data_IF_916779663093
#
_entry.id   IF_916779663093
#
_cell.length_a   1.000
_cell.length_b   1.000
_cell.length_c   1.000
_cell.angle_alpha   90.00
_cell.angle_beta   90.00
_cell.angle_gamma   90.00
#
_symmetry.space_group_name_H-M   'P 1'
#
loop_
_entity.id
_entity.type
_entity.pdbx_description
1 polymer ?
#
# COMPACT_ATOMS: atom_id res chain seq x y z
N UNK A 1 -22.87 -7.01 -66.17
CA UNK A 1 -23.39 -6.05 -65.08
C UNK A 1 -23.49 -6.65 -63.47
N UNK A 2 -23.00 -8.26 -63.31
CA UNK A 2 -23.24 -8.94 -61.77
C UNK A 2 -21.94 -8.95 -60.78
N UNK A 3 -20.86 -8.10 -61.57
CA UNK A 3 -19.78 -8.19 -60.69
C UNK A 3 -19.49 -6.70 -59.69
N UNK A 4 -20.38 -5.75 -59.73
CA UNK A 4 -20.09 -4.42 -59.25
C UNK A 4 -21.05 -4.63 -57.98
N UNK A 5 -22.01 -5.40 -57.65
CA UNK A 5 -22.79 -5.84 -56.54
C UNK A 5 -22.30 -6.50 -55.59
N UNK A 6 -21.63 -7.46 -55.82
CA UNK A 6 -20.50 -8.24 -54.59
C UNK A 6 -19.60 -7.57 -54.11
N UNK A 7 -19.00 -6.46 -54.90
CA UNK A 7 -17.84 -5.72 -54.48
C UNK A 7 -18.62 -4.72 -53.16
N UNK A 8 -19.44 -4.20 -53.91
CA UNK A 8 -19.66 -3.10 -52.59
C UNK A 8 -20.44 -4.00 -51.56
N UNK A 9 -20.81 -5.13 -51.50
CA UNK A 9 -21.86 -5.96 -50.39
C UNK A 9 -20.35 -6.20 -49.23
N UNK A 10 -19.10 -6.39 -49.89
CA UNK A 10 -18.24 -6.73 -49.00
C UNK A 10 -17.21 -5.74 -48.39
N UNK A 11 -17.60 -4.74 -49.50
CA UNK A 11 -16.84 -3.52 -48.88
C UNK A 11 -17.79 -2.71 -47.59
N UNK A 12 -19.21 -2.79 -47.76
CA UNK A 12 -19.71 -2.48 -46.50
C UNK A 12 -19.73 -3.23 -45.37
N UNK A 13 -19.34 -4.78 -45.62
CA UNK A 13 -19.27 -5.80 -44.03
C UNK A 13 -17.99 -5.76 -43.75
N UNK A 14 -17.13 -5.37 -44.06
CA UNK A 14 -15.63 -4.90 -44.13
C UNK A 14 -15.74 -3.44 -42.73
N UNK A 15 -16.85 -2.44 -43.48
CA UNK A 15 -16.66 -1.42 -42.75
C UNK A 15 -17.37 -1.71 -41.71
N UNK A 16 -18.38 -2.32 -41.62
CA UNK A 16 -19.26 -2.45 -40.33
C UNK A 16 -18.45 -3.71 -39.12
N UNK A 17 -17.50 -3.86 -39.42
CA UNK A 17 -17.01 -4.97 -38.74
C UNK A 17 -15.74 -4.25 -38.26
N UNK A 18 -15.55 -2.89 -38.75
CA UNK A 18 -14.33 -1.78 -38.25
C UNK A 18 -15.04 -1.23 -37.15
N UNK A 19 -16.39 -0.69 -37.35
CA UNK A 19 -16.95 0.10 -36.46
C UNK A 19 -17.33 -0.25 -34.59
N UNK A 20 -16.92 -1.56 -34.51
CA UNK A 20 -17.58 -1.76 -33.00
C UNK A 20 -15.49 -1.51 -32.45
N UNK A 21 -15.59 -0.18 -32.34
CA UNK A 21 -14.47 0.46 -31.31
C UNK A 21 -15.77 0.75 -30.48
N UNK A 22 -15.71 -0.23 -29.49
CA UNK A 22 -16.21 -0.26 -28.31
C UNK A 22 -15.38 1.24 -27.69
N UNK A 23 -16.21 2.37 -27.19
CA UNK A 23 -15.34 3.13 -25.89
C UNK A 23 -16.14 2.68 -25.01
N UNK A 24 -15.44 1.42 -24.68
CA UNK A 24 -15.02 0.52 -23.68
C UNK A 24 -14.71 1.95 -22.57
N UNK A 25 -15.19 2.46 -21.58
CA UNK A 25 -15.10 3.44 -20.74
C UNK A 25 -14.24 2.65 -19.76
N UNK A 26 -12.58 3.11 -19.61
CA UNK A 26 -11.48 2.47 -19.52
C UNK A 26 -11.82 2.09 -17.90
N UNK A 27 -12.00 1.18 -17.28
CA UNK A 27 -12.78 0.89 -15.89
C UNK A 27 -11.70 1.12 -14.90
N UNK A 28 -11.14 2.11 -14.45
CA UNK A 28 -10.13 2.10 -13.47
C UNK A 28 -9.45 0.91 -12.86
N UNK A 29 -8.21 0.33 -13.23
CA UNK A 29 -8.10 -0.40 -12.85
C UNK A 29 -8.48 -0.59 -10.86
N UNK A 30 -9.07 -1.63 -10.61
CA UNK A 30 -8.61 -1.61 -8.88
C UNK A 30 -7.28 -2.52 -8.31
N UNK A 31 -6.96 -1.94 -7.50
CA UNK A 31 -5.94 -1.98 -7.20
C UNK A 31 -5.85 -2.85 -5.13
N UNK A 32 -5.68 -4.09 -5.39
CA UNK A 32 -5.65 -4.93 -4.27
C UNK A 32 -6.10 -4.63 -2.89
N UNK A 33 -5.58 -3.52 -2.38
CA UNK A 33 -5.11 -2.60 -1.60
C UNK A 33 -6.32 -1.88 -1.05
N UNK A 34 -7.39 -1.69 -2.18
CA UNK A 34 -8.31 -0.59 -2.46
C UNK A 34 -9.38 -1.03 -0.91
N UNK A 35 -9.36 -2.56 -0.91
CA UNK A 35 -10.15 -3.13 0.27
C UNK A 35 -9.92 -3.08 1.63
N UNK A 36 -8.58 -2.74 1.99
CA UNK A 36 -7.64 -2.72 3.41
C UNK A 36 -7.99 -2.19 3.95
N UNK A 37 -8.37 -0.59 3.61
CA UNK A 37 -8.47 0.29 4.52
C UNK A 37 -9.42 0.40 5.57
N UNK A 38 -9.85 -0.50 6.54
CA UNK A 38 -11.07 -0.31 7.56
C UNK A 38 -10.57 0.81 8.67
N UNK A 39 -11.67 1.02 8.95
CA UNK A 39 -11.39 2.29 10.44
C UNK A 39 -10.09 2.08 11.13
N UNK A 40 -9.28 3.12 11.44
CA UNK A 40 -7.93 2.50 12.47
C UNK A 40 -6.90 0.97 11.71
N UNK A 41 -7.36 0.88 10.73
CA UNK A 41 -6.17 0.70 9.99
C UNK A 41 -5.41 0.85 9.13
N UNK A 42 -4.10 0.60 9.18
CA UNK A 42 -2.77 0.82 8.32
C UNK A 42 -2.82 0.47 7.22
N UNK A 43 -3.25 0.72 6.01
CA UNK A 43 -2.99 0.20 5.02
C UNK A 43 -1.44 0.48 4.44
N UNK A 44 -0.52 -0.11 4.18
CA UNK A 44 0.99 -0.32 3.54
C UNK A 44 0.59 -0.81 2.29
N UNK A 45 1.69 0.01 1.37
CA UNK A 45 1.53 -0.79 0.02
C UNK A 45 3.57 -0.59 -0.47
N UNK A 46 3.98 -1.48 -1.06
CA UNK A 46 5.62 -1.49 -1.41
C UNK A 46 5.64 -1.85 -3.08
N UNK A 47 6.13 -1.00 -3.92
CA UNK A 47 6.67 -1.39 -5.53
C UNK A 47 7.36 -2.23 -4.72
N UNK A 48 8.26 -3.46 -5.26
CA UNK A 48 8.86 -4.68 -5.14
C UNK A 48 9.92 -3.87 -6.29
N UNK A 49 9.73 -3.46 -7.07
CA UNK A 49 10.96 -3.20 -8.47
C UNK A 49 11.68 -1.97 -8.13
N UNK A 50 10.85 -1.06 -7.13
CA UNK A 50 11.79 0.25 -6.47
C UNK A 50 12.65 -0.48 -5.09
N UNK A 51 11.99 -1.53 -4.36
CA UNK A 51 12.36 -1.80 -3.05
C UNK A 51 12.46 -3.09 -3.07
N UNK A 52 13.67 -3.72 -3.88
CA UNK A 52 14.10 -4.97 -3.82
C UNK A 52 14.46 -5.36 -2.84
N UNK A 53 15.38 -4.95 -2.10
CA UNK A 53 16.08 -5.03 -0.85
C UNK A 53 15.18 -5.63 0.47
N UNK A 54 14.32 -4.25 0.73
CA UNK A 54 13.29 -4.32 1.42
C UNK A 54 11.85 -5.63 1.08
N UNK A 55 11.79 -6.18 -0.17
CA UNK A 55 11.12 -7.24 -0.25
C UNK A 55 11.73 -8.56 -0.19
N UNK A 56 13.24 -8.63 -0.57
CA UNK A 56 14.03 -9.85 -0.39
C UNK A 56 14.13 -9.99 1.29
N UNK A 57 14.60 -8.76 2.28
CA UNK A 57 14.42 -8.87 3.54
C UNK A 57 13.09 -9.82 4.11
N UNK A 58 12.11 -9.23 3.83
CA UNK A 58 10.91 -9.62 4.29
C UNK A 58 10.93 -11.12 4.07
N UNK A 59 11.20 -11.88 2.78
CA UNK A 59 10.98 -13.03 2.55
C UNK A 59 12.62 -14.42 2.45
N UNK A 60 13.11 -13.14 3.41
CA UNK A 60 14.42 -14.17 3.49
C UNK A 60 15.27 -14.77 2.52
N UNK A 61 15.46 -16.16 3.21
CA UNK A 61 15.79 -17.41 1.56
C UNK A 61 15.04 -17.07 0.76
N UNK A 62 13.80 -16.90 0.55
CA UNK A 62 13.23 -16.89 -0.54
C UNK A 62 13.56 -16.01 -1.57
N UNK A 63 14.83 -15.40 -1.87
CA UNK A 63 15.28 -14.51 -3.25
C UNK A 63 14.45 -14.84 -3.92
N UNK A 64 14.18 -15.98 -4.89
CA UNK A 64 13.45 -15.94 -6.51
C UNK A 64 11.87 -15.38 -6.19
N UNK A 65 11.66 -15.82 -4.82
CA UNK A 65 9.98 -15.18 -4.98
C UNK A 65 10.31 -14.13 -4.61
N UNK A 66 10.74 -13.30 -4.13
CA UNK A 66 11.25 -11.74 -3.90
C UNK A 66 11.31 -11.02 -5.59
N UNK A 67 11.96 -11.69 -6.27
CA UNK A 67 12.33 -11.22 -7.43
C UNK A 67 11.23 -11.08 -7.91
N UNK A 68 10.09 -11.99 -8.18
CA UNK A 68 9.20 -11.92 -9.07
C UNK A 68 7.60 -11.31 -8.41
N UNK A 69 8.07 -10.71 -7.31
CA UNK A 69 7.31 -9.41 -6.25
C UNK A 69 6.71 -8.49 -7.25
N UNK A 70 5.62 -7.88 -7.57
CA UNK A 70 5.50 -6.73 -8.18
C UNK A 70 5.17 -5.32 -7.58
N UNK A 71 4.17 -5.74 -6.08
CA UNK A 71 3.44 -4.99 -5.27
C UNK A 71 3.69 -5.64 -4.28
N UNK A 72 3.59 -5.57 -2.93
CA UNK A 72 3.09 -6.31 -1.62
C UNK A 72 2.17 -5.14 -1.01
N UNK A 73 1.17 -5.66 -0.63
CA UNK A 73 0.16 -4.72 0.03
C UNK A 73 -0.28 -5.73 1.54
N UNK A 74 -0.59 -4.59 2.51
CA UNK A 74 -0.89 -4.68 3.75
C UNK A 74 -1.80 -4.40 4.18
N UNK A 75 -2.74 -4.94 5.49
CA UNK A 75 -3.47 -3.95 6.42
C UNK A 75 -2.90 -4.47 7.52
N UNK A 76 -2.63 -3.56 8.27
CA UNK A 76 -2.25 -3.47 9.80
C UNK A 76 -2.92 -3.24 10.57
N UNK A 77 -3.69 -3.68 11.98
CA UNK A 77 -4.54 -3.38 12.41
C UNK A 77 -3.55 -3.52 13.73
N UNK A 78 -3.50 -2.35 14.54
CA UNK A 78 -3.09 -2.63 15.63
C UNK A 78 -3.77 -3.43 16.49
N UNK A 79 -2.95 -3.75 17.76
CA UNK A 79 -3.66 -5.02 18.66
C UNK A 79 -4.06 -3.95 20.03
N UNK A 80 -2.94 -2.85 20.19
CA UNK A 80 -2.56 -2.04 21.49
C UNK A 80 -2.85 -0.55 21.30
N UNK A 81 -2.95 0.20 22.00
CA UNK A 81 -2.95 2.07 21.72
C UNK A 81 -2.01 2.16 22.11
N UNK A 82 -0.77 1.81 22.15
CA UNK A 82 0.67 2.08 22.20
C UNK A 82 1.51 2.98 21.02
N UNK A 83 2.14 4.13 21.06
CA UNK A 83 2.75 4.73 20.02
C UNK A 83 4.50 5.16 20.14
N UNK A 84 5.04 5.01 19.18
CA UNK A 84 4.31 4.15 18.10
C UNK A 84 3.98 2.60 18.05
N UNK A 85 3.38 2.50 17.12
CA UNK A 85 3.11 1.12 16.91
C UNK A 85 4.10 0.10 17.30
N UNK A 86 3.71 -0.96 17.51
CA UNK A 86 5.07 -1.93 18.42
C UNK A 86 4.69 -2.87 16.98
N UNK A 87 5.82 -3.76 16.43
CA UNK A 87 5.64 -4.88 15.49
C UNK A 87 5.32 -5.83 16.19
N UNK A 88 4.94 -6.33 17.51
CA UNK A 88 4.49 -7.49 17.68
C UNK A 88 3.23 -7.26 18.40
N UNK A 89 2.50 -6.15 17.84
CA UNK A 89 1.13 -5.78 18.78
C UNK A 89 0.53 -5.56 17.22
N UNK A 90 1.09 -5.99 15.75
CA UNK A 90 0.12 -5.82 14.44
C UNK A 90 -0.67 -7.46 14.00
N UNK A 91 -1.77 -7.44 13.56
CA UNK A 91 -2.36 -8.14 12.93
C UNK A 91 -2.26 -7.43 11.91
N UNK A 92 -1.96 -8.54 11.07
CA UNK A 92 -1.49 -8.25 9.40
C UNK A 92 -2.31 -9.09 8.38
N UNK A 93 -3.37 -8.60 7.75
CA UNK A 93 -2.90 -9.36 6.43
C UNK A 93 -2.33 -8.85 5.26
N UNK A 94 -1.98 -9.28 4.09
CA UNK A 94 -1.14 -9.08 2.67
C UNK A 94 -1.70 -9.86 1.89
N UNK A 95 -1.52 -8.86 0.81
CA UNK A 95 -1.59 -9.72 -0.36
C UNK A 95 -0.20 -9.29 -1.38
N UNK A 96 0.86 -10.18 -2.12
CA UNK A 96 1.72 -10.27 -2.91
C UNK A 96 1.48 -10.62 -4.43
N UNK A 97 1.56 -9.41 -4.95
CA UNK A 97 1.25 -9.44 -6.17
C UNK A 97 2.89 -9.56 -7.34
N UNK A 98 2.56 -10.64 -8.09
CA UNK A 98 3.94 -10.98 -8.69
C UNK A 98 3.36 -11.97 -10.03
N UNK A 99 4.85 -12.42 -10.49
CA UNK A 99 4.75 -13.59 -11.59
C UNK A 99 4.91 -15.00 -11.16
N UNK A 100 3.14 -15.08 -10.51
CA UNK A 100 3.36 -16.60 -9.67
C UNK A 100 2.54 -17.73 -10.54
N UNK A 101 2.70 -19.01 -10.29
CA UNK A 101 1.80 -19.72 -11.10
C UNK A 101 1.15 -20.72 -9.66
N UNK A 102 0.11 -20.23 -9.46
CA UNK A 102 -0.95 -20.88 -8.29
C UNK A 102 -0.69 -22.57 -8.24
N UNK A 103 -0.78 -22.94 -9.64
CA UNK A 103 -0.50 -24.25 -9.31
C UNK A 103 0.87 -24.86 -8.67
N UNK A 104 2.38 -23.96 -9.25
CA UNK A 104 3.74 -24.37 -8.56
C UNK A 104 3.49 -23.80 -7.20
N UNK A 105 3.08 -22.74 -6.92
CA UNK A 105 3.31 -21.81 -5.05
C UNK A 105 2.31 -23.01 -4.50
N UNK A 106 0.91 -23.58 -4.57
CA UNK A 106 0.33 -24.38 -3.64
C UNK A 106 0.96 -25.56 -4.10
N UNK A 107 1.50 -26.51 -5.03
CA UNK A 107 2.40 -27.86 -4.51
C UNK A 107 3.53 -27.21 -3.50
N UNK A 108 4.25 -26.30 -4.20
CA UNK A 108 5.66 -26.20 -2.60
C UNK A 108 5.15 -25.82 -1.55
N UNK A 109 4.49 -25.27 -0.96
CA UNK A 109 3.43 -25.58 -0.16
C UNK A 109 2.95 -26.49 0.82
N UNK A 110 2.44 -27.15 -0.37
CA UNK A 110 2.05 -28.52 0.25
C UNK A 110 2.95 -29.82 0.51
N UNK A 111 4.13 -29.40 0.27
CA UNK A 111 5.30 -30.73 0.37
C UNK A 111 6.45 -29.62 1.33
N UNK A 112 6.16 -28.54 1.64
CA UNK A 112 7.01 -27.53 2.94
C UNK A 112 6.82 -27.97 4.35
N UNK A 113 7.84 -28.67 4.84
CA UNK A 113 7.91 -29.48 6.20
C UNK A 113 7.12 -28.58 7.38
N UNK A 114 7.17 -27.16 7.01
CA UNK A 114 7.05 -26.32 8.22
C UNK A 114 5.53 -25.79 8.17
N UNK A 115 4.76 -26.55 6.53
CA UNK A 115 3.32 -25.58 6.65
C UNK A 115 2.27 -27.31 6.62
N UNK A 116 1.15 -26.50 7.38
CA UNK A 116 -0.01 -27.78 7.42
C UNK A 116 -0.78 -27.25 6.63
N UNK A 117 -2.04 -28.37 6.04
CA UNK A 117 -2.86 -28.06 4.99
C UNK A 117 -4.00 -27.48 6.31
N UNK A 118 -4.84 -26.71 6.30
CA UNK A 118 -6.13 -26.76 7.23
C UNK A 118 -7.36 -26.32 5.70
N UNK A 119 -8.60 -26.82 6.34
CA UNK A 119 -10.02 -26.37 6.00
C UNK A 119 -11.09 -26.42 6.80
N UNK A 120 -12.04 -25.47 6.37
CA UNK A 120 -13.30 -25.21 6.88
C UNK A 120 -14.24 -25.86 6.10
N UNK A 121 -15.24 -25.93 6.82
CA UNK A 121 -16.79 -26.44 6.31
C UNK A 121 -17.13 -25.77 5.31
N UNK A 122 -16.87 -24.39 4.78
CA UNK A 122 -17.52 -24.09 3.31
C UNK A 122 -16.12 -24.21 2.11
N UNK A 123 -15.46 -25.31 2.38
CA UNK A 123 -14.12 -25.78 1.35
C UNK A 123 -13.03 -24.92 1.37
N UNK A 124 -13.36 -24.18 2.09
CA UNK A 124 -11.65 -23.18 1.54
C UNK A 124 -10.54 -23.83 2.33
N UNK A 125 -9.41 -23.68 1.92
CA UNK A 125 -8.04 -24.51 1.77
C UNK A 125 -6.66 -23.88 2.05
N UNK A 126 -6.48 -23.60 2.92
CA UNK A 126 -5.13 -23.04 3.20
C UNK A 126 -4.08 -23.97 3.70
N UNK A 127 -2.92 -23.16 3.87
CA UNK A 127 -1.16 -23.67 4.47
C UNK A 127 -1.67 -22.73 5.45
N UNK A 128 -0.95 -23.22 6.72
CA UNK A 128 -0.84 -22.69 7.82
C UNK A 128 0.82 -23.10 8.45
N UNK A 129 1.64 -22.42 9.05
CA UNK A 129 3.22 -22.52 9.89
C UNK A 129 2.58 -23.28 10.94
N UNK A 130 3.49 -24.49 11.16
CA UNK A 130 3.06 -25.83 12.59
C UNK A 130 3.61 -24.89 13.37
N UNK A 131 4.69 -24.06 13.61
CA UNK A 131 5.46 -23.47 14.51
C UNK A 131 5.33 -21.89 14.92
N UNK A 132 4.06 -21.29 14.33
CA UNK A 132 4.33 -19.92 13.80
C UNK A 132 2.57 -19.83 13.69
N UNK A 133 2.45 -18.22 13.64
CA UNK A 133 1.05 -17.49 13.02
C UNK A 133 0.84 -17.26 11.96
N UNK A 134 1.82 -17.37 11.10
CA UNK A 134 1.62 -17.78 9.25
C UNK A 134 0.65 -18.54 8.61
N UNK A 135 -0.27 -17.94 7.71
CA UNK A 135 -1.47 -18.68 7.31
C UNK A 135 -1.08 -17.74 5.81
N UNK A 136 -1.37 -18.69 4.33
CA UNK A 136 -1.03 -18.46 3.50
C UNK A 136 -1.48 -19.19 2.44
N UNK A 137 -1.86 -19.03 1.25
CA UNK A 137 -2.14 -19.55 0.25
C UNK A 137 -2.21 -18.45 -1.20
N UNK A 138 -2.06 -19.48 -2.67
CA UNK A 138 -2.27 -18.78 -4.09
C UNK A 138 -3.63 -18.94 -4.20
N UNK A 139 -4.58 -18.29 -4.24
CA UNK A 139 -5.85 -18.08 -4.80
C UNK A 139 -5.85 -18.39 -6.29
N UNK A 140 -5.12 -17.50 -7.11
CA UNK A 140 -5.62 -17.75 -8.38
C UNK A 140 -3.84 -17.23 -8.46
N UNK A 141 -3.33 -17.14 -9.76
CA UNK A 141 -2.12 -16.88 -10.78
C UNK A 141 -2.00 -15.59 -10.31
N UNK A 142 -0.47 -14.99 -9.75
CA UNK A 142 0.19 -13.83 -9.63
C UNK A 142 -0.55 -13.30 -8.31
N UNK A 143 -1.09 -14.03 -7.04
CA UNK A 143 -1.37 -13.52 -6.12
C UNK A 143 -1.19 -14.27 -5.00
N UNK A 144 -0.20 -14.26 -3.77
CA UNK A 144 -0.59 -14.83 -2.80
C UNK A 144 -1.23 -14.36 -1.55
N UNK A 145 -2.31 -14.77 -1.03
CA UNK A 145 -2.71 -14.18 0.24
C UNK A 145 -1.99 -14.15 1.78
N UNK A 146 -1.71 -13.87 2.48
CA UNK A 146 -1.20 -14.24 3.82
C UNK A 146 -1.48 -13.03 4.79
N UNK A 147 -1.51 -13.95 6.18
CA UNK A 147 -1.89 -13.51 7.46
C UNK A 147 -1.52 -13.74 8.58
N UNK A 148 -0.87 -13.39 9.47
CA UNK A 148 -0.74 -13.85 11.30
C UNK A 148 -1.97 -13.71 11.94
N UNK A 149 -2.77 -13.41 11.60
CA UNK A 149 -4.10 -14.00 12.23
C UNK A 149 -5.49 -14.80 11.09
N UNK A 150 -6.65 -14.18 11.49
CA UNK A 150 -7.78 -15.22 10.73
C UNK A 150 -7.74 -15.59 9.11
N UNK A 151 -7.06 -16.88 8.58
CA UNK A 151 -7.10 -16.50 7.51
C UNK A 151 -8.36 -16.41 6.83
N UNK A 152 -9.69 -17.12 7.08
CA UNK A 152 -11.04 -16.91 6.90
C UNK A 152 -11.18 -15.35 6.82
N UNK A 153 -10.95 -14.65 7.62
CA UNK A 153 -11.21 -13.43 7.41
C UNK A 153 -10.55 -12.69 6.17
N UNK A 154 -8.99 -12.73 6.40
CA UNK A 154 -8.11 -12.09 5.61
C UNK A 154 -8.74 -12.11 4.16
N UNK A 155 -8.91 -14.19 3.76
CA UNK A 155 -9.35 -14.18 2.42
C UNK A 155 -11.30 -13.51 2.24
N UNK A 156 -12.19 -13.44 3.01
CA UNK A 156 -13.34 -12.67 2.74
C UNK A 156 -13.15 -11.40 2.65
N UNK A 157 -12.15 -10.28 3.12
CA UNK A 157 -11.67 -9.21 2.67
C UNK A 157 -11.34 -8.96 1.26
N UNK A 158 -10.54 -10.04 1.19
CA UNK A 158 -9.55 -10.00 -0.30
C UNK A 158 -10.28 -10.39 -1.40
N UNK A 159 -11.52 -11.24 -1.37
CA UNK A 159 -12.29 -11.46 -2.15
C UNK A 159 -13.23 -10.83 -2.46
N UNK A 160 -13.83 -9.53 -1.24
CA UNK A 160 -14.90 -8.80 -1.49
C UNK A 160 -14.68 -7.79 -2.06
N UNK A 161 -13.64 -7.11 -2.38
CA UNK A 161 -13.01 -6.72 -3.19
C UNK A 161 -14.03 -5.10 -3.18
N UNK A 162 -14.23 -4.63 -1.92
CA UNK A 162 -14.67 -3.29 -1.73
C UNK A 162 -13.48 -2.19 -1.59
N UNK A 163 -14.08 -1.15 -2.01
CA UNK A 163 -13.32 0.19 -2.36
C UNK A 163 -13.28 1.02 -1.13
N UNK A 164 -12.67 1.18 -0.37
CA UNK A 164 -12.50 2.03 0.57
C UNK A 164 -11.73 2.53 0.78
N UNK A 165 -10.39 2.48 0.00
CA UNK A 165 -10.10 3.75 -1.07
C UNK A 165 -10.03 4.15 -2.56
N UNK A 166 -10.56 5.63 -2.00
CA UNK A 166 -10.89 5.73 -3.78
C UNK A 166 -10.10 5.34 -4.90
N UNK A 167 -10.32 5.95 -5.98
CA UNK A 167 -9.89 5.82 -6.97
C UNK A 167 -8.14 6.36 -6.98
N UNK A 168 -8.57 7.46 -6.62
CA UNK A 168 -7.16 8.95 -6.90
C UNK A 168 -6.03 8.93 -6.27
N UNK A 169 -6.42 8.16 -4.92
CA UNK A 169 -5.41 7.85 -3.93
C UNK A 169 -5.07 6.45 -3.70
N UNK A 170 -5.78 5.19 -4.38
CA UNK A 170 -5.55 4.58 -4.79
C UNK A 170 -4.15 4.51 -6.10
N UNK A 171 -4.09 5.07 -7.03
CA UNK A 171 -3.47 5.70 -8.17
C UNK A 171 -2.21 6.34 -7.40
N UNK A 172 -2.51 7.30 -6.31
CA UNK A 172 -1.18 8.16 -6.17
C UNK A 172 -0.35 6.74 -5.38
N UNK A 173 -0.71 5.86 -4.30
CA UNK A 173 -0.38 4.97 -3.77
C UNK A 173 0.37 3.85 -5.08
N UNK A 174 -0.18 3.71 -5.92
CA UNK A 174 0.20 2.68 -7.01
C UNK A 174 2.11 3.27 -7.66
N UNK A 175 1.50 4.87 -7.34
CA UNK A 175 2.95 5.35 -7.99
C UNK A 175 4.09 5.66 -6.96
N UNK A 176 3.80 5.47 -5.93
CA UNK A 176 4.72 5.42 -5.08
C UNK A 176 5.84 4.31 -4.34
N UNK A 177 6.82 4.42 -4.44
CA UNK A 177 7.68 3.60 -3.87
C UNK A 177 7.25 2.68 -2.71
N UNK A 178 6.81 3.35 -1.24
CA UNK A 178 6.28 2.89 -0.38
C UNK A 178 5.12 3.94 -0.53
N UNK A 179 3.97 3.15 0.11
CA UNK A 179 2.47 4.23 0.38
C UNK A 179 2.15 3.83 1.49
N UNK A 180 1.68 4.89 3.07
CA UNK A 180 1.05 4.42 3.65
C UNK A 180 -0.11 5.35 3.77
N UNK A 181 -1.48 4.33 4.51
CA UNK A 181 -2.94 4.71 4.31
C UNK A 181 -3.71 4.63 5.74
N UNK A 182 -3.80 5.76 6.22
CA UNK A 182 -4.77 5.39 7.18
C UNK A 182 -5.97 6.08 7.19
N UNK A 183 -7.36 5.42 7.58
CA UNK A 183 -8.77 6.20 7.84
C UNK A 183 -9.28 6.13 8.97
N UNK A 184 -9.10 7.03 9.65
CA UNK A 184 -9.61 7.27 11.57
C UNK A 184 -8.45 6.58 11.90
N UNK A 185 -7.31 6.69 11.72
CA UNK A 185 -5.95 5.92 12.58
C UNK A 185 -6.41 6.78 14.24
N UNK A 186 -5.99 5.70 15.23
CA UNK A 186 -5.90 5.74 16.70
C UNK A 186 -4.30 5.73 16.75
N UNK A 187 -3.28 4.83 15.93
CA UNK A 187 -1.81 5.25 15.93
C UNK A 187 -1.72 5.52 14.53
N UNK A 188 0.06 5.55 14.47
CA UNK A 188 0.55 5.79 13.14
C UNK A 188 1.87 5.61 13.18
N UNK A 189 2.87 5.53 12.21
CA UNK A 189 4.03 5.61 12.25
C UNK A 189 4.49 7.09 12.36
N UNK A 190 5.63 7.17 13.26
CA UNK A 190 6.28 8.37 13.29
C UNK A 190 7.55 8.43 12.15
N UNK A 191 7.38 8.94 11.01
CA UNK A 191 8.62 9.50 10.17
C UNK A 191 9.74 10.92 10.83
N UNK A 192 9.61 10.39 12.60
CA UNK A 192 10.81 11.29 12.53
C UNK A 192 10.36 13.15 12.53
N UNK A 193 9.00 13.16 12.63
CA UNK A 193 8.18 14.37 12.87
C UNK A 193 7.83 14.86 14.00
N UNK A 194 7.83 13.66 15.18
CA UNK A 194 7.31 14.36 16.20
C UNK A 194 6.02 14.51 16.41
N UNK A 195 5.48 14.08 16.05
CA UNK A 195 3.94 14.54 15.61
C UNK A 195 3.81 13.74 17.07
N UNK A 196 2.88 14.39 17.50
CA UNK A 196 2.22 13.32 19.45
C UNK A 196 1.24 12.99 18.66
N UNK A 197 0.50 11.90 19.44
CA UNK A 197 -0.58 10.30 19.08
C UNK A 197 -1.88 11.67 19.22
N UNK A 198 -1.86 12.12 19.42
CA UNK A 198 -3.47 13.39 19.65
C UNK A 198 -3.35 13.80 18.44
N UNK A 199 -2.50 13.63 17.22
CA UNK A 199 -2.68 14.41 16.05
C UNK A 199 -3.23 13.26 15.03
N UNK A 200 -2.97 12.33 15.34
CA UNK A 200 -3.27 10.58 14.68
C UNK A 200 -4.49 10.40 14.87
N UNK A 201 -4.94 10.57 16.12
CA UNK A 201 -6.40 10.42 16.67
C UNK A 201 -7.57 11.40 16.61
N UNK A 202 -7.03 12.84 16.26
CA UNK A 202 -7.93 13.63 15.82
C UNK A 202 -7.22 13.80 13.69
N UNK A 203 -7.31 12.83 13.27
CA UNK A 203 -7.11 13.11 12.09
C UNK A 203 -8.02 12.00 11.45
N UNK A 204 -8.74 12.14 10.06
CA UNK A 204 -9.89 11.95 9.89
C UNK A 204 -9.25 10.79 8.33
N UNK A 205 -8.17 11.33 7.72
CA UNK A 205 -7.30 10.62 6.59
C UNK A 205 -6.11 10.55 6.69
N UNK A 206 -4.86 9.50 6.78
CA UNK A 206 -3.66 10.25 6.53
C UNK A 206 -3.22 9.53 5.25
N UNK A 207 -2.40 10.07 4.68
CA UNK A 207 -1.78 9.47 3.27
C UNK A 207 -0.36 9.84 3.59
N UNK A 208 0.70 9.05 2.91
CA UNK A 208 2.37 9.05 3.15
C UNK A 208 2.59 8.87 1.82
N UNK A 209 3.22 9.29 0.74
CA UNK A 209 3.67 9.02 -0.52
C UNK A 209 5.00 9.25 -0.11
N UNK A 210 5.99 7.80 -0.09
CA UNK A 210 7.64 8.05 0.09
C UNK A 210 7.91 7.70 -1.59
N UNK A 211 8.54 8.48 -2.29
CA UNK A 211 9.90 8.10 -3.86
C UNK A 211 11.05 8.19 -3.26
N UNK A 212 11.18 6.93 -4.18
CA UNK A 212 12.78 6.86 -4.25
C UNK A 212 12.96 7.60 -5.60
N UNK A 213 14.33 8.72 -5.41
CA UNK A 213 15.14 8.66 -6.55
C UNK A 213 16.38 8.98 -6.16
N UNK A 214 17.07 8.52 -7.10
CA UNK A 214 18.26 7.98 -7.43
C UNK A 214 19.44 7.77 -5.67
N UNK A 215 18.05 7.06 -5.10
CA UNK A 215 19.35 6.39 -3.64
C UNK A 215 18.52 7.28 -2.64
N UNK A 216 17.76 8.64 -2.97
CA UNK A 216 17.39 9.68 -1.85
C UNK A 216 15.84 9.41 -1.87
N UNK A 217 15.39 9.26 -0.52
CA UNK A 217 13.97 9.17 0.01
C UNK A 217 13.52 10.83 -0.20
N UNK A 218 12.07 10.21 -0.90
CA UNK A 218 11.35 12.16 -0.33
C UNK A 218 10.02 11.57 0.23
N UNK A 219 8.95 12.21 1.28
CA UNK A 219 7.71 12.01 1.31
C UNK A 219 6.60 13.54 1.15
N UNK A 220 5.64 12.95 0.42
CA UNK A 220 4.39 13.72 0.81
C UNK A 220 3.57 13.23 1.55
N UNK A 221 3.13 14.20 2.57
CA UNK A 221 2.31 13.55 3.49
C UNK A 221 1.03 14.50 2.91
N UNK A 222 0.27 14.26 3.39
CA UNK A 222 -1.15 14.49 3.24
C UNK A 222 -2.65 13.81 4.41
N UNK A 223 -2.52 15.06 5.62
CA UNK A 223 -3.21 14.92 6.72
C UNK A 223 -4.16 15.59 6.76
N UNK A 224 -5.80 14.91 6.44
CA UNK A 224 -7.10 15.63 6.54
C UNK A 224 -7.50 15.31 8.40
N UNK A 225 -7.23 16.58 8.96
CA UNK A 225 -7.90 16.49 10.04
C UNK A 225 -9.93 17.12 10.14
N UNK A 226 -9.84 16.53 11.55
CA UNK A 226 -11.34 16.76 11.43
C UNK A 226 -11.95 17.70 11.61
N UNK A 227 -10.99 19.12 11.61
CA UNK A 227 -11.13 20.34 11.33
C UNK A 227 -10.40 21.47 10.54
N UNK A 228 -10.75 22.77 10.56
CA UNK A 228 -9.71 23.46 9.84
C UNK A 228 -9.00 23.78 10.93
N UNK A 229 -9.27 24.18 12.20
CA UNK A 229 -8.80 24.62 13.48
C UNK A 229 -7.21 23.37 13.74
N UNK A 230 -8.26 22.28 13.44
CA UNK A 230 -6.46 21.30 13.94
C UNK A 230 -5.98 21.73 12.83
N UNK A 231 -6.23 21.34 10.93
CA UNK A 231 -5.52 21.16 10.29
C UNK A 231 -4.45 22.68 10.78
N UNK A 232 -4.77 24.13 10.90
CA UNK A 232 -3.64 25.02 10.57
C UNK A 232 -2.78 24.92 12.18
N UNK A 233 -3.62 24.13 13.25
CA UNK A 233 -2.17 23.53 14.58
C UNK A 233 -1.50 22.82 13.99
N UNK A 234 -2.08 21.61 13.26
CA UNK A 234 -0.84 20.55 12.92
C UNK A 234 -0.16 21.38 12.03
N UNK A 235 -0.55 22.48 10.61
CA UNK A 235 0.37 22.76 9.99
C UNK A 235 1.34 24.24 10.49
N UNK A 236 1.46 24.77 11.66
CA UNK A 236 2.26 25.12 12.72
C UNK A 236 3.21 24.39 13.39
N UNK A 237 2.82 23.54 13.89
CA UNK A 237 3.47 22.16 14.50
C UNK A 237 4.75 21.75 13.59
N UNK A 238 4.00 21.35 12.26
CA UNK A 238 4.76 20.29 11.70
C UNK A 238 5.93 21.85 10.72
N UNK A 239 5.81 22.99 10.26
CA UNK A 239 6.49 23.75 10.40
C UNK A 239 7.74 24.00 11.28
N UNK A 240 6.95 24.79 12.35
CA UNK A 240 7.94 24.35 13.32
C UNK A 240 9.38 23.62 13.92
N UNK A 241 8.29 21.82 13.86
CA UNK A 241 9.52 20.54 14.36
C UNK A 241 10.48 20.85 13.26
N UNK A 242 9.92 20.99 12.11
CA UNK A 242 10.80 20.90 10.85
C UNK A 242 12.18 21.72 10.96
N UNK A 243 11.74 23.10 11.36
CA UNK A 243 12.67 24.39 11.40
C UNK A 243 13.75 24.37 11.85
N UNK A 244 13.33 23.60 13.62
CA UNK A 244 13.90 23.79 14.44
C UNK A 244 14.85 22.29 14.12
N UNK A 245 14.78 21.46 13.37
CA UNK A 245 15.18 20.20 13.11
C UNK A 245 16.76 20.40 11.78
N UNK A 246 16.51 21.16 11.03
CA UNK A 246 16.73 22.21 10.34
C UNK A 246 18.05 23.02 10.72
N UNK A 247 17.83 23.61 11.94
CA UNK A 247 18.61 24.34 13.06
C UNK A 247 19.54 23.49 13.73
N UNK A 248 18.90 22.06 13.76
CA UNK A 248 19.81 21.63 14.76
C UNK A 248 20.62 20.92 13.83
N UNK A 249 20.52 20.32 12.72
CA UNK A 249 21.30 19.60 12.30
C UNK A 249 22.18 20.79 11.03
N UNK A 250 22.11 21.79 11.70
CA UNK A 250 22.89 23.22 10.39
C UNK A 250 22.97 22.78 9.18
N UNK A 251 21.82 22.00 8.24
CA UNK A 251 21.19 21.97 6.99
C UNK A 251 20.59 24.02 6.57
N UNK A 252 21.22 24.30 5.79
CA UNK A 252 20.96 25.49 4.92
C UNK A 252 19.34 25.21 4.67
N UNK A 253 18.61 26.52 4.88
CA UNK A 253 17.33 26.60 4.43
C UNK A 253 16.96 27.59 3.74
N UNK A 254 15.48 27.88 2.74
CA UNK A 254 15.52 29.25 2.22
C UNK A 254 13.99 29.28 2.68
N UNK A 255 13.58 30.30 3.43
CA UNK A 255 12.30 30.61 3.77
C UNK A 255 11.07 30.12 2.56
N UNK A 256 11.51 30.44 1.52
CA UNK A 256 10.48 30.96 -0.12
C UNK A 256 9.82 29.46 -0.43
N UNK A 257 11.33 28.37 -0.22
CA UNK A 257 11.19 26.66 -0.49
C UNK A 257 9.89 26.20 0.83
N UNK A 258 10.78 26.46 1.57
CA UNK A 258 9.25 26.08 3.08
C UNK A 258 8.39 26.55 2.71
N UNK A 259 7.90 27.43 2.06
CA UNK A 259 6.56 27.97 1.78
C UNK A 259 5.81 26.90 0.73
N UNK A 260 6.55 26.58 0.13
CA UNK A 260 6.03 25.37 -0.86
C UNK A 260 6.01 23.98 -0.19
N UNK A 261 6.63 23.98 0.38
CA UNK A 261 6.80 22.24 1.25
C UNK A 261 5.51 22.33 1.93
N UNK A 262 5.04 23.52 2.78
CA UNK A 262 4.09 23.17 3.92
C UNK A 262 2.44 23.92 3.26
N UNK A 263 1.69 22.84 2.82
CA UNK A 263 0.40 23.84 2.06
C UNK A 263 -0.31 24.10 3.14
N UNK A 264 -1.41 24.45 3.19
CA UNK A 264 -2.75 24.34 4.19
C UNK A 264 -3.97 24.72 2.91
N UNK A 265 -5.04 23.97 2.93
CA UNK A 265 -6.08 23.64 2.35
C UNK A 265 -7.47 23.39 3.26
N UNK A 266 -8.15 24.18 3.96
CA UNK A 266 -9.52 24.40 4.69
C UNK A 266 -8.60 23.05 5.56
N UNK A 267 -9.13 21.80 5.73
CA UNK A 267 -8.60 20.70 6.72
C UNK A 267 -7.59 19.87 6.33
N UNK A 268 -6.83 20.06 5.38
CA UNK A 268 -5.83 19.08 4.85
C UNK A 268 -4.53 19.86 5.00
N UNK A 269 -3.60 19.19 5.88
CA UNK A 269 -2.07 19.64 5.64
C UNK A 269 -1.55 19.03 4.49
N UNK A 270 -0.93 19.62 3.58
CA UNK A 270 0.07 19.21 2.52
C UNK A 270 1.62 19.24 2.88
N UNK A 271 2.35 17.93 3.16
CA UNK A 271 3.63 18.67 2.85
C UNK A 271 4.22 17.53 1.88
N UNK A 272 4.67 18.47 0.84
CA UNK A 272 5.71 17.82 -0.36
C UNK A 272 7.08 17.79 -0.38
N UNK A 273 7.77 16.72 -0.87
CA UNK A 273 8.51 16.19 -1.32
C UNK A 273 10.23 16.88 -0.30
N UNK A 274 9.59 16.13 1.09
CA UNK A 274 10.08 16.47 2.34
C UNK A 274 11.39 15.17 2.35
N UNK A 275 12.83 15.82 2.64
CA UNK A 275 13.21 14.71 2.42
C UNK A 275 13.31 13.53 4.04
N UNK A 276 13.71 12.16 3.74
CA UNK A 276 13.60 11.27 4.60
C UNK A 276 15.32 11.04 4.97
N UNK A 277 15.66 11.00 5.81
CA UNK A 277 17.90 10.26 6.17
C UNK A 277 17.14 9.57 6.37
N UNK A 278 18.37 8.31 6.43
CA UNK A 278 19.09 7.26 6.71
C UNK A 278 18.00 6.53 7.81
N UNK A 279 18.35 7.49 8.85
CA UNK A 279 17.46 6.75 10.16
C UNK A 279 15.88 6.30 10.10
N UNK A 280 15.31 7.36 9.52
CA UNK A 280 13.70 7.57 9.21
C UNK A 280 13.60 6.16 8.62
N UNK A 281 14.06 6.14 7.35
CA UNK A 281 14.00 5.24 6.15
C UNK A 281 14.36 3.91 6.75
N UNK A 282 15.37 3.73 7.80
CA UNK A 282 15.74 2.23 8.57
C UNK A 282 14.88 1.98 9.20
N UNK A 283 14.07 2.78 10.44
CA UNK A 283 12.83 2.73 11.08
C UNK A 283 11.72 2.56 10.23
N UNK A 284 11.07 2.90 9.34
CA UNK A 284 10.23 2.63 8.64
C UNK A 284 10.14 1.27 7.68
N UNK A 285 10.98 1.27 7.33
CA UNK A 285 11.70 -0.13 6.29
C UNK A 285 11.77 -1.02 7.42
N UNK A 286 12.22 -1.40 8.72
CA UNK A 286 12.03 -2.10 10.22
C UNK A 286 10.27 -2.33 10.30
N UNK A 287 10.14 -1.55 10.65
CA UNK A 287 8.81 -1.48 11.02
C UNK A 287 7.93 -2.45 10.15
N UNK A 288 8.03 -2.14 8.87
CA UNK A 288 7.12 -2.71 7.30
C UNK A 288 7.84 -4.73 7.44
N UNK A 289 9.23 -4.66 7.71
CA UNK A 289 9.86 -5.94 7.77
C UNK A 289 9.86 -6.99 8.94
N UNK A 290 9.10 -6.57 9.82
CA UNK A 290 8.56 -7.26 11.13
C UNK A 290 7.60 -7.64 10.59
N UNK A 291 6.72 -7.62 9.64
CA UNK A 291 5.00 -7.80 9.59
C UNK A 291 5.23 -8.53 8.34
N UNK A 292 5.64 -8.48 7.15
CA UNK A 292 6.13 -9.05 6.16
C UNK A 292 7.02 -10.44 6.58
#
# INVERSE_FOLDING_TARGET
MKKSKTVVLSVCIVLMLSSCTSLAKRERPYFLFQGMAQSGSIVATVDALAEPDLVASAFGDLSEFAHRAKRVSLSLNPTNDVYPVEQDALAAYGVVEGDYSRFLLNTGMMYARELSTKSNTDGLSWFSQKNGPLSLYTPKNGELVFTNGSYEHAYASYKDRQRLINDEVALQMANASIALYAFEPESFFDLGLNLPQSVFQQAREVLLLIHQNEGNYTVNAFITMETPKLATTLSQMVRSGYLARLKKDKIPFKIAELKLMFLLDEDLVTIMQMPLGDEQMHLLKQSLTGVL
#
